data_IF_161913603700
#
_entry.id   IF_161913603700
#
_cell.length_a   1.000
_cell.length_b   1.000
_cell.length_c   1.000
_cell.angle_alpha   90.00
_cell.angle_beta   90.00
_cell.angle_gamma   90.00
#
_symmetry.space_group_name_H-M   'P 1'
#
loop_
_entity.id
_entity.type
_entity.pdbx_description
1 polymer ?
#
# COMPACT_ATOMS: atom_id res chain seq x y z
N UNK A 1 -6.88 -7.82 19.32
CA UNK A 1 -5.42 -7.55 19.46
C UNK A 1 -5.44 -6.84 19.24
N UNK A 2 -5.17 -6.08 17.53
CA UNK A 2 -4.51 -4.58 17.08
C UNK A 2 -4.75 -3.62 17.59
N UNK A 3 -5.24 -3.21 18.59
CA UNK A 3 -5.66 -1.89 19.40
C UNK A 3 -4.73 -1.90 20.53
N UNK A 4 -4.38 -3.04 21.16
CA UNK A 4 -3.44 -3.08 21.94
C UNK A 4 -1.89 -3.18 21.35
N UNK A 5 -1.80 -3.37 20.29
CA UNK A 5 -0.26 -3.64 19.96
C UNK A 5 0.21 -2.30 19.74
N UNK A 6 -1.16 -1.28 18.31
CA UNK A 6 -0.88 0.15 18.54
C UNK A 6 -0.84 0.74 19.47
N UNK A 7 -1.06 0.83 20.83
CA UNK A 7 -1.44 1.79 21.62
C UNK A 7 0.25 1.39 22.15
N UNK A 8 0.41 -0.10 22.77
CA UNK A 8 1.70 -0.44 23.10
C UNK A 8 2.99 0.28 21.81
N UNK A 9 2.72 0.54 20.73
CA UNK A 9 3.57 1.22 19.94
C UNK A 9 3.70 2.30 20.06
N UNK A 10 3.01 2.83 20.95
CA UNK A 10 3.33 4.58 21.32
C UNK A 10 1.73 5.46 21.06
N UNK A 11 0.66 4.76 20.87
CA UNK A 11 -0.83 5.48 20.21
C UNK A 11 -1.20 5.75 21.64
N UNK A 12 -1.48 7.46 22.16
CA UNK A 12 -1.51 7.67 23.14
C UNK A 12 -3.19 7.04 23.87
N UNK A 13 -3.20 6.21 24.95
CA UNK A 13 -4.64 5.38 25.59
C UNK A 13 -5.62 6.18 25.79
N UNK A 14 -5.49 7.45 26.05
CA UNK A 14 -6.56 8.23 26.60
C UNK A 14 -7.18 9.06 25.70
N UNK A 15 -6.19 9.63 24.69
CA UNK A 15 -6.96 9.96 23.13
C UNK A 15 -7.80 8.58 22.88
N UNK A 16 -7.16 7.38 22.67
CA UNK A 16 -8.28 6.72 22.56
C UNK A 16 -9.11 6.58 22.58
N UNK A 17 -9.61 6.73 23.99
CA UNK A 17 -10.74 6.07 24.76
C UNK A 17 -11.83 8.07 24.13
N UNK A 18 -10.84 8.61 24.76
CA UNK A 18 -11.62 10.20 24.30
C UNK A 18 -12.89 10.13 22.65
N UNK A 19 -11.88 9.17 21.89
CA UNK A 19 -12.18 9.78 21.04
C UNK A 19 -13.58 8.52 20.57
N UNK A 20 -13.10 7.67 21.29
CA UNK A 20 -14.12 6.45 21.03
C UNK A 20 -15.80 6.72 21.85
N UNK A 21 -15.63 8.14 22.75
CA UNK A 21 -16.44 8.18 23.65
C UNK A 21 -17.35 9.18 22.29
N UNK A 22 -17.01 9.65 21.46
CA UNK A 22 -18.48 10.28 20.68
C UNK A 22 -19.19 9.07 20.05
N UNK A 23 -18.88 8.13 19.82
CA UNK A 23 -19.52 6.93 19.78
C UNK A 23 -21.21 6.62 20.20
N UNK A 24 -21.18 7.42 21.32
CA UNK A 24 -22.62 7.17 22.10
C UNK A 24 -22.72 5.96 22.61
N UNK A 25 -21.47 4.87 22.36
CA UNK A 25 -21.77 3.55 23.08
C UNK A 25 -21.27 3.77 24.51
N UNK A 26 -22.15 2.82 25.80
CA UNK A 26 -21.70 2.96 26.66
C UNK A 26 -20.62 1.61 26.86
N UNK A 27 -19.42 1.87 27.19
CA UNK A 27 -18.16 1.06 27.65
C UNK A 27 -17.02 1.82 28.29
N UNK A 28 -16.20 0.66 28.62
CA UNK A 28 -15.12 1.02 29.78
C UNK A 28 -14.10 0.00 28.76
N UNK A 29 -12.95 0.56 28.26
CA UNK A 29 -11.71 0.14 27.61
C UNK A 29 -10.54 0.40 28.32
N UNK A 30 -10.05 -0.59 29.14
CA UNK A 30 -8.81 -1.04 29.80
C UNK A 30 -7.70 -1.50 28.98
N UNK A 31 -6.53 -1.15 29.48
CA UNK A 31 -4.92 -1.86 28.65
C UNK A 31 -4.25 -2.42 29.76
N UNK A 32 -4.22 -3.56 30.08
CA UNK A 32 -3.46 -4.39 31.10
C UNK A 32 -1.78 -5.01 30.64
N UNK A 33 -0.81 -4.97 30.86
CA UNK A 33 -0.04 -5.73 31.24
C UNK A 33 0.51 -7.05 30.89
N UNK A 34 0.76 -7.64 30.06
CA UNK A 34 0.70 -8.93 29.96
C UNK A 34 1.94 -9.86 29.45
N UNK A 35 2.59 -10.91 29.84
CA UNK A 35 3.27 -11.79 29.26
C UNK A 35 3.15 -12.68 28.46
N UNK A 36 3.41 -13.05 27.46
CA UNK A 36 2.96 -14.42 26.50
C UNK A 36 4.69 -14.69 25.87
N UNK A 37 4.75 -15.96 26.71
CA UNK A 37 5.70 -16.82 25.90
C UNK A 37 7.23 -15.60 26.66
N UNK A 38 7.18 -14.75 27.46
CA UNK A 38 8.45 -14.07 27.86
C UNK A 38 8.32 -12.74 27.11
N UNK A 39 7.84 -12.69 26.40
CA UNK A 39 7.12 -11.20 25.83
C UNK A 39 6.58 -10.11 26.54
N UNK A 40 6.73 -9.15 26.72
CA UNK A 40 5.82 -7.80 27.58
C UNK A 40 4.59 -7.62 26.53
N UNK A 41 3.35 -7.44 26.87
CA UNK A 41 2.45 -7.09 25.56
C UNK A 41 1.37 -6.43 26.55
N UNK A 42 0.36 -5.60 25.98
CA UNK A 42 -0.85 -5.63 26.43
C UNK A 42 -2.06 -5.99 26.16
N UNK A 43 -2.94 -6.15 26.90
CA UNK A 43 -3.71 -6.42 26.45
C UNK A 43 -5.42 -5.57 26.52
N UNK A 44 -6.30 -5.35 25.82
CA UNK A 44 -7.16 -4.32 25.72
C UNK A 44 -8.19 -5.55 26.15
N UNK A 45 -9.14 -4.78 27.20
CA UNK A 45 -10.12 -5.31 27.66
C UNK A 45 -11.51 -4.46 27.75
N UNK A 46 -13.26 -4.62 26.78
CA UNK A 46 -13.34 -3.67 26.83
C UNK A 46 -14.69 -4.44 27.61
N UNK A 47 -15.30 -3.65 28.99
CA UNK A 47 -16.07 -4.03 29.75
C UNK A 47 -17.58 -3.12 28.93
N UNK A 48 -19.13 -3.93 29.38
CA UNK A 48 -20.05 -3.13 28.69
C UNK A 48 -21.22 -3.41 29.17
N UNK A 49 -22.59 -3.03 29.63
CA UNK A 49 -23.72 -3.36 30.61
C UNK A 49 -23.95 -4.78 29.38
N UNK A 50 -24.57 -5.88 29.72
CA UNK A 50 -25.44 -7.06 29.23
C UNK A 50 -26.49 -6.28 28.44
N UNK A 51 -25.87 -6.00 26.87
CA UNK A 51 -26.92 -5.32 25.92
C UNK A 51 -27.20 -6.40 25.44
N UNK A 52 -27.91 -6.48 24.13
CA UNK A 52 -28.19 -6.76 22.66
C UNK A 52 -26.92 -7.08 22.20
N UNK A 53 -26.34 -8.28 22.05
CA UNK A 53 -25.44 -9.17 21.21
C UNK A 53 -25.44 -9.01 19.43
N UNK A 54 -26.71 -8.23 19.07
CA UNK A 54 -26.77 -8.37 17.58
C UNK A 54 -27.28 -6.63 17.38
N UNK A 55 -26.35 -6.09 16.14
CA UNK A 55 -26.43 -4.82 15.95
C UNK A 55 -26.90 -4.74 14.58
N UNK A 56 -27.47 -4.17 13.79
CA UNK A 56 -27.31 -4.06 12.41
C UNK A 56 -26.47 -3.35 11.68
N UNK A 57 -25.88 -3.52 10.71
CA UNK A 57 -24.58 -3.22 10.23
C UNK A 57 -24.89 -1.13 9.76
N UNK A 58 -26.03 -0.76 9.56
CA UNK A 58 -26.57 0.35 9.37
C UNK A 58 -26.59 1.42 10.51
N UNK A 59 -26.54 0.57 11.61
CA UNK A 59 -26.55 1.34 13.04
C UNK A 59 -25.07 1.77 13.34
N UNK A 60 -24.35 0.84 12.99
CA UNK A 60 -22.99 1.15 13.61
C UNK A 60 -21.75 2.05 12.40
N UNK A 61 -22.69 1.82 10.98
CA UNK A 61 -22.58 2.32 10.28
C UNK A 61 -23.04 4.10 10.24
N UNK A 62 -23.98 4.28 10.83
CA UNK A 62 -24.90 5.64 11.29
C UNK A 62 -24.00 5.83 12.58
N UNK A 63 -23.39 5.07 13.56
CA UNK A 63 -22.89 5.62 14.91
C UNK A 63 -21.39 6.38 14.09
N UNK A 64 -20.70 5.29 13.67
CA UNK A 64 -19.57 6.08 12.88
C UNK A 64 -19.34 7.55 11.99
N UNK A 65 -20.34 7.36 11.34
CA UNK A 65 -20.70 8.51 10.54
C UNK A 65 -21.07 9.98 11.13
N UNK A 66 -22.01 9.49 12.17
CA UNK A 66 -22.82 10.39 13.32
C UNK A 66 -21.36 11.12 14.38
N UNK A 67 -20.59 10.43 14.75
CA UNK A 67 -19.27 11.00 15.43
C UNK A 67 -18.22 11.61 15.06
N UNK A 68 -18.37 13.01 15.87
CA UNK A 68 -17.92 14.30 15.74
C UNK A 68 -16.46 14.14 15.86
N UNK A 69 -16.46 13.24 17.01
CA UNK A 69 -15.07 12.93 17.70
C UNK A 69 -14.11 11.97 16.99
N UNK A 70 -14.29 11.60 15.62
CA UNK A 70 -12.72 10.70 15.17
C UNK A 70 -12.71 11.54 14.33
N UNK A 71 -11.32 10.61 14.04
CA UNK A 71 -10.31 11.79 13.12
C UNK A 71 -10.76 10.92 11.38
N UNK A 72 -10.71 11.63 10.69
CA UNK A 72 -11.35 11.25 8.78
C UNK A 72 -10.65 10.15 8.89
N UNK A 73 -9.25 10.03 8.71
CA UNK A 73 -8.85 8.54 8.38
C UNK A 73 -9.39 7.13 8.95
N UNK A 74 -9.48 7.73 10.55
CA UNK A 74 -9.58 6.51 10.81
C UNK A 74 -11.56 5.96 10.97
N UNK A 75 -12.26 7.21 10.70
CA UNK A 75 -13.79 7.09 10.62
C UNK A 75 -13.72 5.78 9.02
N UNK A 76 -12.74 6.63 7.78
CA UNK A 76 -12.83 5.76 6.74
C UNK A 76 -12.68 4.49 6.98
N UNK A 77 -11.18 4.51 7.62
CA UNK A 77 -10.90 2.80 7.63
C UNK A 77 -11.66 2.17 8.53
N UNK A 78 -12.53 2.61 9.55
CA UNK A 78 -13.35 1.54 10.34
C UNK A 78 -15.04 1.12 9.10
N UNK A 79 -15.26 2.46 8.55
CA UNK A 79 -16.31 1.77 7.64
C UNK A 79 -15.93 0.77 6.30
N UNK A 80 -14.66 1.31 6.45
CA UNK A 80 -14.23 0.27 5.06
C UNK A 80 -14.37 -1.36 5.27
N UNK A 81 -13.62 -1.14 6.66
CA UNK A 81 -13.72 -2.58 7.65
C UNK A 81 -15.15 -3.07 8.06
N UNK A 82 -15.79 -2.58 8.25
CA UNK A 82 -17.57 -2.44 8.61
C UNK A 82 -18.16 -3.31 7.26
N UNK A 83 -18.05 -2.05 5.83
CA UNK A 83 -18.64 -2.58 5.09
C UNK A 83 -18.12 -3.86 4.63
N UNK A 84 -16.50 -4.29 4.76
CA UNK A 84 -16.14 -5.55 3.67
C UNK A 84 -16.41 -6.51 4.74
N UNK A 85 -16.88 -6.74 5.65
CA UNK A 85 -17.70 -7.81 6.76
C UNK A 85 -18.85 -7.74 6.72
N UNK A 86 -19.79 -6.80 6.72
CA UNK A 86 -21.09 -6.70 6.15
C UNK A 86 -21.38 -7.73 4.92
N UNK A 87 -20.47 -7.53 4.02
CA UNK A 87 -20.74 -7.91 2.40
C UNK A 87 -20.38 -9.25 2.69
N UNK A 88 -19.37 -9.90 3.49
CA UNK A 88 -19.00 -11.12 3.58
C UNK A 88 -19.98 -11.75 4.06
N UNK A 89 -20.42 -10.99 5.31
CA UNK A 89 -22.02 -11.91 5.93
C UNK A 89 -23.20 -12.38 5.38
N UNK A 90 -23.60 -10.86 4.16
CA UNK A 90 -24.41 -10.74 3.67
C UNK A 90 -23.96 -12.31 2.29
N UNK A 91 -23.17 -12.40 1.77
CA UNK A 91 -22.82 -13.90 1.30
C UNK A 91 -23.22 -14.96 2.08
N UNK A 92 -22.51 -15.23 3.30
CA UNK A 92 -22.61 -16.32 3.67
C UNK A 92 -24.29 -16.58 4.46
N UNK A 93 -25.18 -15.70 4.44
CA UNK A 93 -26.45 -15.39 4.86
C UNK A 93 -27.47 -15.51 3.74
N UNK A 94 -27.06 -15.16 2.84
CA UNK A 94 -27.94 -14.81 1.32
C UNK A 94 -28.65 -13.59 1.94
N UNK A 95 -27.98 -12.91 2.23
CA UNK A 95 -28.81 -11.25 2.20
C UNK A 95 -27.90 -10.02 2.22
N UNK A 96 -28.91 -9.08 1.76
CA UNK A 96 -27.98 -7.71 1.36
C UNK A 96 -26.76 -7.09 2.69
N UNK A 97 -25.93 -6.55 2.29
CA UNK A 97 -25.26 -6.27 2.97
C UNK A 97 -26.03 -4.95 4.34
N UNK A 98 -26.78 -4.15 3.59
CA UNK A 98 -27.30 -3.09 4.71
C UNK A 98 -28.56 -3.85 5.37
N UNK A 99 -29.08 -4.83 5.36
CA UNK A 99 -29.79 -5.59 6.09
C UNK A 99 -29.00 -6.79 6.89
N UNK A 100 -27.36 -6.36 7.34
CA UNK A 100 -26.61 -7.77 7.77
C UNK A 100 -27.20 -7.09 9.43
N UNK A 101 -27.34 -8.60 10.17
CA UNK A 101 -27.19 -8.57 11.42
C UNK A 101 -26.15 -9.16 12.00
N UNK A 102 -24.91 -8.28 12.87
CA UNK A 102 -23.82 -8.84 13.22
C UNK A 102 -24.18 -9.43 14.52
N UNK A 103 -23.56 -10.69 14.36
CA UNK A 103 -24.49 -11.59 15.81
C UNK A 103 -23.37 -11.73 16.81
N UNK A 104 -21.83 -12.09 16.20
CA UNK A 104 -20.90 -11.44 16.88
C UNK A 104 -19.99 -10.45 17.25
N UNK A 105 -19.94 -9.86 15.77
CA UNK A 105 -18.94 -8.37 15.38
C UNK A 105 -20.32 -6.92 15.37
N UNK A 106 -21.39 -7.53 16.08
CA UNK A 106 -22.40 -6.16 16.56
C UNK A 106 -21.91 -5.70 17.76
N UNK A 107 -21.51 -6.78 18.97
CA UNK A 107 -21.11 -6.63 20.03
C UNK A 107 -20.05 -5.21 20.25
N UNK A 108 -20.22 -4.64 21.68
CA UNK A 108 -20.05 -3.39 21.89
C UNK A 108 -18.06 -3.47 22.07
N UNK A 109 -17.57 -4.75 22.52
CA UNK A 109 -16.21 -4.89 22.28
C UNK A 109 -15.79 -4.89 20.66
N UNK A 110 -16.59 -5.58 19.63
CA UNK A 110 -15.71 -5.94 18.39
C UNK A 110 -15.90 -4.55 17.97
N UNK A 111 -17.05 -3.21 18.14
CA UNK A 111 -17.03 -2.05 17.53
C UNK A 111 -15.74 -1.38 18.38
N UNK A 112 -15.62 -1.30 19.39
CA UNK A 112 -14.83 -0.73 20.09
C UNK A 112 -13.07 -1.35 19.98
N UNK A 113 -12.87 -2.11 19.63
CA UNK A 113 -11.56 -2.99 18.64
C UNK A 113 -11.29 -2.55 17.25
N UNK A 114 -12.46 -2.41 16.53
CA UNK A 114 -11.88 -2.21 15.37
C UNK A 114 -11.99 -0.91 15.22
N UNK A 115 -12.65 0.52 15.85
CA UNK A 115 -12.85 1.75 15.45
C UNK A 115 -11.67 2.18 16.21
N UNK A 116 -11.58 1.40 17.56
CA UNK A 116 -10.07 1.91 18.41
C UNK A 116 -8.81 1.99 17.47
N UNK A 117 -8.90 0.72 17.11
CA UNK A 117 -7.58 0.34 16.21
C UNK A 117 -7.50 1.45 15.12
N UNK A 118 -8.51 1.77 14.24
CA UNK A 118 -8.26 2.63 13.50
C UNK A 118 -8.05 4.40 13.92
N UNK A 119 -8.22 4.46 15.44
CA UNK A 119 -7.96 5.69 15.79
C UNK A 119 -6.65 5.60 16.56
N UNK A 120 -5.99 4.74 16.85
CA UNK A 120 -4.75 4.40 17.46
C UNK A 120 -3.94 4.19 16.13
N UNK A 121 -4.32 4.05 15.15
CA UNK A 121 -3.20 3.73 13.71
C UNK A 121 -3.45 5.51 13.32
N UNK A 122 -4.35 6.38 13.19
CA UNK A 122 -4.51 7.35 13.07
C UNK A 122 -3.43 8.09 13.98
N UNK A 123 -3.61 7.68 15.05
CA UNK A 123 -2.95 8.98 16.10
C UNK A 123 -1.24 8.40 16.34
N UNK A 124 -1.25 7.44 15.36
CA UNK A 124 0.82 7.21 15.19
C UNK A 124 0.65 8.06 14.22
N UNK A 125 0.02 8.18 13.34
CA UNK A 125 0.10 9.05 11.72
C UNK A 125 0.64 8.09 10.90
N UNK A 126 -0.45 7.10 10.98
CA UNK A 126 0.01 6.08 9.76
C UNK A 126 -0.16 6.19 8.90
N UNK A 127 0.74 6.26 7.35
CA UNK A 127 0.13 6.57 6.13
C UNK A 127 -0.15 5.27 5.10
N UNK A 128 0.23 4.58 5.69
CA UNK A 128 0.00 3.15 5.00
C UNK A 128 0.63 2.07 5.97
N UNK A 129 -0.20 0.55 5.60
CA UNK A 129 0.08 -0.59 6.12
C UNK A 129 0.79 -1.53 5.39
N UNK A 130 1.54 -2.41 5.97
CA UNK A 130 1.63 -3.64 5.46
C UNK A 130 1.09 -4.39 6.83
N UNK A 131 1.21 -5.91 5.71
CA UNK A 131 1.08 -7.16 7.00
C UNK A 131 1.18 -8.67 6.19
N UNK A 132 2.14 -9.79 6.71
CA UNK A 132 1.64 -11.18 6.46
C UNK A 132 0.70 -11.54 6.15
N UNK A 133 0.62 -12.80 5.10
CA UNK A 133 -0.52 -13.36 4.59
C UNK A 133 -1.17 -14.06 6.10
N UNK A 134 -2.66 -13.81 6.12
CA UNK A 134 -2.98 -13.75 7.81
C UNK A 134 -2.76 -15.12 7.37
N UNK A 135 -2.59 -15.76 9.15
CA UNK A 135 -2.95 -17.18 9.17
C UNK A 135 -4.20 -17.42 10.10
N UNK A 136 -4.74 -19.00 9.38
CA UNK A 136 -5.76 -19.02 9.39
C UNK A 136 -6.15 -19.99 10.89
N UNK A 137 -5.08 -21.08 10.63
CA UNK A 137 -5.41 -22.15 11.53
C UNK A 137 -6.45 -23.36 10.69
N UNK A 138 -7.28 -24.25 12.02
CA UNK A 138 -7.74 -25.25 11.46
C UNK A 138 -8.55 -26.05 12.29
N UNK A 139 -9.58 -26.39 12.39
CA UNK A 139 -9.97 -27.40 13.52
C UNK A 139 -11.75 -26.83 13.24
N UNK A 140 -12.19 -26.46 14.62
CA UNK A 140 -13.95 -26.16 14.26
C UNK A 140 -14.33 -25.25 16.23
N UNK A 141 -14.88 -24.52 15.77
CA UNK A 141 -14.95 -23.07 16.96
C UNK A 141 -16.75 -23.43 17.33
N UNK A 142 -17.14 -23.20 18.40
CA UNK A 142 -18.47 -22.85 18.67
C UNK A 142 -18.20 -20.96 18.77
N UNK A 143 -19.63 -20.95 17.87
CA UNK A 143 -20.48 -20.00 17.53
C UNK A 143 -21.67 -19.86 17.81
N UNK A 144 -22.06 -18.44 17.64
CA UNK A 144 -23.81 -18.13 18.09
C UNK A 144 -24.33 -18.99 17.33
N UNK A 145 -23.93 -19.53 15.87
CA UNK A 145 -24.44 -20.29 14.89
C UNK A 145 -24.00 -21.55 15.16
N UNK A 146 -23.77 -21.82 16.28
CA UNK A 146 -23.53 -23.73 16.82
C UNK A 146 -21.78 -23.58 16.13
N UNK A 147 -21.24 -25.24 16.14
CA UNK A 147 -20.01 -25.20 15.48
C UNK A 147 -20.11 -24.95 13.92
N UNK A 148 -18.70 -23.76 13.96
CA UNK A 148 -18.37 -23.64 12.61
C UNK A 148 -17.28 -24.53 12.67
N UNK A 149 -16.56 -24.49 11.10
CA UNK A 149 -15.20 -25.03 10.60
C UNK A 149 -14.54 -23.48 10.97
N UNK A 150 -13.07 -24.11 11.21
CA UNK A 150 -11.50 -23.10 11.21
C UNK A 150 -11.42 -23.28 9.93
N UNK A 151 -11.08 -22.34 8.81
CA UNK A 151 -11.42 -20.88 9.42
C UNK A 151 -13.08 -21.03 9.23
N UNK A 152 -13.80 -20.22 10.00
CA UNK A 152 -14.88 -19.59 9.33
C UNK A 152 -15.55 -19.10 8.16
N UNK A 153 -16.52 -19.38 7.28
CA UNK A 153 -16.61 -19.13 6.50
C UNK A 153 -17.11 -17.30 6.23
N UNK A 154 -17.44 -16.26 7.01
CA UNK A 154 -17.47 -15.14 6.88
C UNK A 154 -16.00 -14.62 6.94
N UNK A 155 -14.96 -15.14 7.64
CA UNK A 155 -13.51 -14.96 7.19
C UNK A 155 -12.67 -15.01 6.26
N UNK A 156 -13.80 -16.60 5.20
CA UNK A 156 -12.97 -16.81 4.15
C UNK A 156 -13.31 -16.09 2.95
N UNK A 157 -15.12 -15.55 3.24
CA UNK A 157 -15.50 -14.32 2.26
C UNK A 157 -14.81 -13.12 2.59
N UNK A 158 -14.75 -12.77 3.81
CA UNK A 158 -13.90 -11.48 3.71
C UNK A 158 -12.53 -11.36 3.06
N UNK A 159 -11.71 -12.33 3.04
CA UNK A 159 -10.43 -12.59 2.56
C UNK A 159 -10.52 -13.47 0.94
N UNK A 160 -11.53 -13.21 0.34
CA UNK A 160 -11.15 -13.84 -0.93
C UNK A 160 -10.86 -12.95 -2.12
N UNK A 161 -9.78 -13.45 -2.80
CA UNK A 161 -9.36 -12.83 -3.65
C UNK A 161 -7.85 -12.46 -2.79
N UNK A 162 -7.50 -12.49 -1.70
CA UNK A 162 -6.29 -12.17 -0.64
C UNK A 162 -5.28 -13.29 -0.60
N UNK A 163 -4.09 -13.14 -0.01
CA UNK A 163 -2.94 -14.31 0.25
C UNK A 163 -3.53 -14.60 1.75
N UNK A 164 -3.52 -15.86 1.95
CA UNK A 164 -3.46 -16.42 3.07
C UNK A 164 -2.53 -17.13 3.15
N UNK A 165 -2.31 -17.66 4.70
CA UNK A 165 -1.59 -18.73 5.63
C UNK A 165 -2.23 -19.91 6.31
N UNK A 166 -1.95 -20.60 5.90
CA UNK A 166 -2.86 -22.18 6.43
C UNK A 166 -1.17 -23.36 7.45
N UNK A 167 -0.99 -22.21 8.87
CA UNK A 167 -0.32 -23.07 10.04
C UNK A 167 -1.25 -24.57 10.19
N UNK A 168 -0.24 -25.17 10.61
CA UNK A 168 -1.09 -26.22 11.12
C UNK A 168 -1.15 -26.31 13.03
N UNK A 169 -2.48 -24.90 13.13
CA UNK A 169 -2.73 -24.57 14.73
C UNK A 169 -4.75 -25.48 14.61
N UNK A 170 -4.60 -26.07 15.76
CA UNK A 170 -6.09 -26.52 15.52
C UNK A 170 -6.73 -25.40 16.63
N UNK A 171 -6.83 -24.07 16.13
CA UNK A 171 -7.46 -22.84 16.53
C UNK A 171 -7.44 -22.08 15.15
N UNK A 172 -8.53 -20.96 15.47
CA UNK A 172 -8.85 -20.09 15.01
C UNK A 172 -7.55 -18.84 15.18
N UNK A 173 -7.14 -18.51 14.84
CA UNK A 173 -5.86 -17.76 14.51
C UNK A 173 -6.33 -16.00 13.83
N UNK A 174 -7.18 -16.44 13.04
CA UNK A 174 -7.58 -14.84 12.26
C UNK A 174 -9.16 -14.86 12.33
N UNK A 175 -9.51 -14.06 13.17
CA UNK A 175 -11.53 -13.96 12.96
C UNK A 175 -12.12 -13.12 12.16
N UNK A 176 -13.38 -13.19 12.19
CA UNK A 176 -13.79 -11.86 10.95
C UNK A 176 -13.59 -10.84 11.17
N UNK A 177 -13.74 -10.30 12.51
CA UNK A 177 -13.11 -8.72 12.59
C UNK A 177 -11.87 -8.33 12.12
N UNK A 178 -10.72 -9.27 12.63
CA UNK A 178 -9.42 -9.03 12.72
C UNK A 178 -8.91 -9.37 11.34
N UNK A 179 -9.33 -9.84 10.38
CA UNK A 179 -9.72 -10.38 8.93
C UNK A 179 -10.02 -9.13 8.30
N UNK A 180 -10.93 -8.47 8.49
CA UNK A 180 -12.05 -7.21 8.15
C UNK A 180 -11.10 -5.57 8.15
N UNK A 181 -10.31 -5.72 9.42
CA UNK A 181 -9.64 -5.07 9.83
C UNK A 181 -8.04 -4.80 9.38
N UNK A 182 -7.40 -6.01 8.91
CA UNK A 182 -6.29 -6.23 8.34
C UNK A 182 -6.42 -5.96 6.66
N UNK A 183 -7.90 -6.27 6.38
CA UNK A 183 -7.83 -6.05 4.63
C UNK A 183 -7.96 -4.38 4.60
N UNK A 184 -9.03 -3.82 5.34
CA UNK A 184 -9.45 -2.33 5.17
C UNK A 184 -7.66 -1.33 5.38
N UNK A 185 -6.62 -1.84 6.14
CA UNK A 185 -5.51 -1.36 6.38
C UNK A 185 -4.91 -1.86 4.84
N UNK A 186 -4.70 -2.56 4.62
CA UNK A 186 -3.93 -3.11 3.07
C UNK A 186 -4.69 -3.37 1.75
N UNK A 187 -6.16 -2.83 2.32
CA UNK A 187 -6.69 -2.77 0.58
C UNK A 187 -7.19 -4.36 0.21
N UNK A 188 -6.90 -5.64 1.16
CA UNK A 188 -6.55 -6.84 1.21
C UNK A 188 -5.18 -7.28 0.39
N UNK A 189 -4.33 -6.91 0.42
CA UNK A 189 -3.01 -6.71 -0.31
C UNK A 189 -1.91 -7.42 1.37
N UNK A 190 -1.64 -8.48 1.19
CA UNK A 190 -0.72 -9.31 2.31
C UNK A 190 0.40 -9.88 1.54
N UNK A 191 1.55 -9.24 1.69
CA UNK A 191 2.73 -9.35 1.24
C UNK A 191 3.83 -9.75 2.57
N UNK A 192 4.85 -10.91 1.74
CA UNK A 192 6.41 -10.92 3.23
C UNK A 192 7.17 -9.76 2.86
N UNK A 193 7.15 -9.18 1.63
CA UNK A 193 7.96 -7.66 1.70
C UNK A 193 8.04 -6.63 2.22
N UNK A 194 8.48 -6.74 3.76
CA UNK A 194 8.57 -5.94 4.64
C UNK A 194 9.23 -4.66 4.38
N UNK A 195 8.70 -3.41 4.29
CA UNK A 195 9.43 -2.14 3.63
C UNK A 195 10.86 -1.93 4.44
N UNK A 196 11.82 -1.63 3.95
CA UNK A 196 12.81 -0.66 4.47
C UNK A 196 12.14 0.37 5.13
N UNK A 197 12.46 0.03 6.45
CA UNK A 197 11.98 1.42 7.36
C UNK A 197 12.93 1.77 8.56
N UNK A 198 13.30 3.15 8.90
CA UNK A 198 14.05 3.49 9.72
C UNK A 198 12.76 3.47 10.72
N UNK A 199 13.12 2.38 11.78
CA UNK A 199 11.82 2.09 12.81
C UNK A 199 12.15 3.13 14.10
N UNK A 200 10.83 3.47 14.45
CA UNK A 200 10.54 4.19 15.48
C UNK A 200 10.18 3.56 16.76
N UNK A 201 9.22 2.92 16.26
CA UNK A 201 8.43 1.77 17.60
C UNK A 201 7.96 0.44 17.22
N UNK A 202 7.90 0.04 18.23
CA UNK A 202 7.55 -1.84 18.48
C UNK A 202 6.67 -1.81 19.68
N UNK A 203 5.41 -2.40 19.37
CA UNK A 203 4.01 -2.94 20.65
C UNK A 203 3.91 -4.30 20.27
N UNK A 204 3.50 -5.11 21.01
CA UNK A 204 2.88 -5.93 20.92
C UNK A 204 1.24 -6.16 21.79
N UNK A 205 0.10 -6.61 20.80
CA UNK A 205 -1.01 -6.59 21.60
C UNK A 205 -1.64 -8.47 22.33
N UNK A 206 -1.70 -8.92 23.42
CA UNK A 206 -2.18 -10.18 23.81
C UNK A 206 -3.17 -10.60 23.46
N UNK A 207 -3.78 -11.91 22.68
CA UNK A 207 -4.77 -12.47 22.67
C UNK A 207 -4.96 -13.34 23.77
N UNK A 208 -6.07 -13.97 24.04
CA UNK A 208 -6.60 -14.80 25.31
C UNK A 208 -6.29 -16.00 24.81
N UNK A 209 -6.34 -16.57 23.80
CA UNK A 209 -6.05 -17.73 23.45
C UNK A 209 -4.75 -18.33 23.97
N UNK A 210 -4.61 -19.86 24.27
CA UNK A 210 -2.92 -20.81 24.42
C UNK A 210 -3.18 -21.44 23.80
N UNK A 211 -1.98 -21.31 22.75
CA UNK A 211 -1.46 -22.07 21.86
C UNK A 211 0.14 -22.94 22.18
N UNK A 212 0.09 -24.02 21.76
CA UNK A 212 1.68 -24.69 21.85
C UNK A 212 2.67 -24.41 21.49
N UNK A 213 2.49 -24.25 20.34
CA UNK A 213 3.68 -23.77 19.88
C UNK A 213 3.91 -22.70 18.79
N UNK A 214 2.77 -21.48 19.34
CA UNK A 214 3.14 -19.82 18.61
C UNK A 214 1.99 -19.13 19.95
N UNK A 215 3.09 -18.01 20.21
CA UNK A 215 2.84 -17.06 20.79
C UNK A 215 1.23 -16.75 20.52
N UNK A 216 0.28 -16.41 21.18
CA UNK A 216 -0.72 -15.64 21.03
C UNK A 216 -0.38 -13.24 21.22
N UNK A 217 0.38 -13.48 20.35
CA UNK A 217 1.08 -11.84 20.04
C UNK A 217 0.85 -11.66 18.64
N UNK A 218 -0.06 -10.33 18.83
CA UNK A 218 0.01 -9.55 17.31
C UNK A 218 1.23 -8.32 17.71
N UNK A 219 2.50 -8.37 16.87
CA UNK A 219 3.54 -7.40 16.78
C UNK A 219 2.83 -5.90 15.39
N UNK A 220 2.97 -4.92 16.46
CA UNK A 220 2.88 -3.78 15.30
C UNK A 220 4.35 -3.01 15.31
N UNK A 221 4.82 -2.96 13.93
CA UNK A 221 5.95 -2.22 13.40
C UNK A 221 5.41 -1.11 13.49
N UNK A 222 5.95 0.09 13.78
CA UNK A 222 6.03 1.41 13.33
C UNK A 222 7.40 2.24 13.08
N UNK A 223 7.65 2.95 12.09
CA UNK A 223 8.35 3.46 11.24
C UNK A 223 8.05 4.40 10.51
N UNK A 224 9.35 5.01 10.11
CA UNK A 224 9.30 5.68 8.74
C UNK A 224 9.82 4.95 7.24
N UNK A 225 9.15 4.59 6.46
CA UNK A 225 9.28 3.78 5.39
C UNK A 225 10.05 4.49 4.52
N UNK A 226 11.41 3.78 4.20
CA UNK A 226 12.43 4.51 3.25
C UNK A 226 11.70 4.59 2.02
N UNK A 227 11.33 6.07 1.59
CA UNK A 227 10.41 6.16 0.16
C UNK A 227 11.90 6.77 -0.54
N UNK A 228 12.09 5.27 -1.37
CA UNK A 228 13.45 5.30 -2.28
C UNK A 228 13.12 6.58 -3.30
N UNK A 229 13.87 7.59 -3.02
CA UNK A 229 13.95 8.92 -3.56
C UNK A 229 13.71 8.26 -4.82
N UNK A 230 12.46 9.03 -5.57
CA UNK A 230 12.43 8.52 -7.30
C UNK A 230 13.61 7.94 -8.08
N UNK A 231 13.43 6.51 -7.36
CA UNK A 231 14.74 5.72 -8.01
C UNK A 231 15.17 4.38 -7.80
N UNK A 232 14.64 3.84 -6.49
CA UNK A 232 14.79 2.91 -5.93
C UNK A 232 13.86 1.48 -5.83
N UNK A 233 12.86 1.79 -6.53
CA UNK A 233 11.90 0.53 -6.71
C UNK A 233 13.16 0.06 -7.98
N UNK A 234 13.67 -1.67 -7.89
CA UNK A 234 14.48 -2.32 -8.61
C UNK A 234 14.21 -1.85 -10.46
N UNK A 235 14.98 -1.86 -11.09
CA UNK A 235 14.97 -2.02 -12.10
C UNK A 235 14.97 -3.51 -13.17
N UNK A 236 14.14 -3.61 -13.69
CA UNK A 236 14.32 -5.02 -14.49
C UNK A 236 14.27 -4.26 -16.12
N UNK A 237 15.38 -4.74 -16.64
CA UNK A 237 15.72 -4.38 -18.51
C UNK A 237 14.89 -6.04 -19.11
N UNK A 238 13.48 -5.51 -19.56
CA UNK A 238 12.90 -6.75 -20.04
C UNK A 238 13.40 -6.59 -21.91
N UNK A 239 13.60 -7.85 -21.97
CA UNK A 239 13.78 -7.90 -23.64
C UNK A 239 13.20 -8.94 -24.17
N UNK A 240 13.37 -9.00 -25.93
CA UNK A 240 12.75 -9.98 -26.66
C UNK A 240 13.02 -10.08 -28.24
N UNK A 241 13.65 -10.88 -28.81
CA UNK A 241 13.81 -10.93 -30.13
C UNK A 241 12.61 -10.70 -31.05
N UNK A 242 12.88 -9.80 -31.73
CA UNK A 242 11.13 -10.00 -32.74
C UNK A 242 11.74 -10.17 -34.40
N UNK A 243 11.47 -11.02 -34.88
CA UNK A 243 11.69 -11.03 -36.76
C UNK A 243 10.86 -11.08 -37.36
N UNK A 244 9.87 -11.00 -37.05
CA UNK A 244 8.61 -11.24 -37.81
C UNK A 244 7.26 -10.15 -37.70
N UNK A 245 7.81 -8.73 -36.46
CA UNK A 245 6.95 -7.51 -36.81
C UNK A 245 7.91 -6.71 -37.85
N UNK A 246 6.69 -5.78 -38.02
CA UNK A 246 7.05 -4.64 -38.84
C UNK A 246 7.59 -3.55 -38.82
N UNK A 247 8.12 -2.23 -38.50
CA UNK A 247 8.45 -1.25 -38.29
C UNK A 247 7.60 -0.52 -37.57
N UNK A 248 6.52 -0.79 -37.98
CA UNK A 248 4.73 0.19 -37.86
C UNK A 248 4.67 -0.34 -36.27
N UNK A 249 4.71 -2.09 -36.30
CA UNK A 249 3.92 -2.64 -35.26
C UNK A 249 5.28 -2.74 -33.82
N UNK A 250 6.68 -2.19 -34.76
CA UNK A 250 7.69 -2.25 -33.36
C UNK A 250 7.40 -0.85 -32.69
N UNK A 251 7.42 0.25 -33.43
CA UNK A 251 7.49 1.62 -33.19
C UNK A 251 6.16 1.52 -32.69
N UNK A 252 4.62 1.59 -32.52
CA UNK A 252 3.31 1.17 -31.60
C UNK A 252 3.65 0.63 -30.27
N UNK A 253 4.90 -0.55 -30.32
CA UNK A 253 4.82 -1.27 -29.05
C UNK A 253 5.72 -0.38 -28.48
N UNK A 254 6.59 0.27 -28.97
CA UNK A 254 7.89 1.39 -28.00
C UNK A 254 6.57 2.49 -27.34
N UNK A 255 6.06 3.26 -28.06
CA UNK A 255 5.26 4.05 -27.88
C UNK A 255 4.16 3.48 -26.64
N UNK A 256 3.51 2.60 -26.82
CA UNK A 256 2.88 1.73 -25.86
C UNK A 256 3.35 1.32 -24.47
N UNK A 257 5.02 0.97 -24.67
CA UNK A 257 5.76 0.62 -23.17
C UNK A 257 5.71 1.72 -22.55
N UNK A 258 6.11 3.03 -23.50
CA UNK A 258 6.47 4.36 -22.44
C UNK A 258 5.23 5.05 -21.73
N UNK A 259 4.01 4.89 -22.30
CA UNK A 259 2.36 5.61 -22.30
C UNK A 259 2.65 4.73 -20.96
N UNK A 260 2.45 3.43 -20.57
CA UNK A 260 1.97 2.27 -20.01
C UNK A 260 3.22 2.90 -18.70
N UNK A 261 3.94 3.77 -18.29
CA UNK A 261 4.88 3.69 -17.45
C UNK A 261 6.32 3.18 -17.69
N UNK A 262 6.31 2.81 -18.82
CA UNK A 262 8.25 2.13 -18.87
C UNK A 262 8.98 3.93 -18.74
N UNK A 263 10.38 3.01 -17.88
CA UNK A 263 11.46 4.21 -17.80
C UNK A 263 11.76 4.24 -18.97
N UNK A 264 12.43 3.84 -20.25
CA UNK A 264 12.59 3.64 -21.46
C UNK A 264 12.30 3.04 -21.93
N UNK A 265 12.16 2.41 -23.56
CA UNK A 265 12.11 1.98 -24.37
C UNK A 265 12.97 2.23 -26.03
N UNK A 266 13.52 0.64 -26.57
CA UNK A 266 14.53 1.08 -27.54
C UNK A 266 14.62 0.08 -28.13
N UNK A 267 14.73 -0.16 -29.71
CA UNK A 267 15.51 -1.09 -30.58
C UNK A 267 16.59 -1.13 -30.75
N UNK A 268 16.74 -2.68 -30.98
CA UNK A 268 18.58 -2.85 -31.02
C UNK A 268 18.40 -3.16 -32.16
N UNK A 269 18.93 -3.34 -33.91
CA UNK A 269 18.81 -4.20 -35.01
C UNK A 269 20.02 -5.36 -35.01
N UNK A 270 19.44 -6.24 -35.00
CA UNK A 270 20.07 -7.89 -35.15
C UNK A 270 19.54 -8.66 -36.41
N UNK A 271 20.44 -9.32 -36.43
CA UNK A 271 20.66 -10.78 -37.19
C UNK A 271 20.26 -11.81 -36.75
N UNK A 272 19.49 -12.57 -36.57
CA UNK A 272 18.77 -14.12 -36.38
C UNK A 272 19.43 -14.87 -37.02
N UNK A 273 18.93 -16.68 -36.87
CA UNK A 273 19.20 -17.65 -37.53
C UNK A 273 18.40 -17.58 -39.28
N UNK A 274 19.01 -18.28 -40.29
CA UNK A 274 18.54 -18.25 -41.39
C UNK A 274 19.28 -16.80 -41.70
N UNK A 275 19.54 -15.92 -41.72
CA UNK A 275 19.82 -14.62 -41.73
C UNK A 275 18.93 -13.17 -41.71
N UNK A 276 17.85 -13.67 -41.11
CA UNK A 276 16.59 -13.03 -40.42
C UNK A 276 17.12 -11.46 -40.24
N UNK A 277 16.85 -9.99 -40.83
CA UNK A 277 16.92 -8.95 -40.04
C UNK A 277 16.10 -9.20 -39.15
N UNK A 278 15.96 -8.64 -38.34
CA UNK A 278 15.03 -8.55 -37.00
C UNK A 278 16.07 -8.00 -35.84
N UNK A 279 14.81 -7.69 -35.01
CA UNK A 279 14.88 -5.99 -33.77
C UNK A 279 15.29 -6.57 -32.47
N UNK A 280 15.79 -6.28 -31.25
CA UNK A 280 15.56 -6.81 -30.06
C UNK A 280 15.02 -5.78 -29.16
N UNK A 281 13.70 -5.94 -29.32
CA UNK A 281 13.01 -4.64 -28.31
C UNK A 281 13.19 -5.10 -26.94
N UNK A 282 13.25 -3.58 -26.29
CA UNK A 282 13.53 -3.41 -25.09
C UNK A 282 12.96 -2.88 -24.37
N UNK A 283 12.80 -2.37 -22.89
CA UNK A 283 12.31 -1.36 -21.82
C UNK A 283 13.19 -1.75 -20.66
N UNK A 284 12.95 -0.54 -19.74
CA UNK A 284 13.34 -0.24 -18.67
C UNK A 284 12.06 -0.08 -17.71
N UNK A 285 12.05 -1.15 -16.98
CA UNK A 285 10.29 -1.00 -16.57
C UNK A 285 10.25 -1.04 -14.87
N UNK A 286 9.77 -0.84 -13.99
CA UNK A 286 9.97 -1.04 -12.10
C UNK A 286 9.60 -2.42 -12.37
N UNK A 287 10.39 -3.11 -11.72
CA UNK A 287 10.25 -4.53 -11.20
C UNK A 287 9.21 -5.08 -10.50
N UNK A 288 8.60 -4.43 -9.67
CA UNK A 288 7.16 -4.61 -9.68
C UNK A 288 6.35 -5.22 -10.27
N UNK A 289 6.23 -3.98 -11.74
CA UNK A 289 5.76 -4.27 -13.04
C UNK A 289 6.27 -5.22 -14.19
N UNK A 290 7.51 -5.73 -13.77
CA UNK A 290 8.05 -7.14 -14.81
C UNK A 290 6.81 -7.86 -15.25
N UNK A 291 6.07 -8.35 -14.59
CA UNK A 291 5.24 -9.48 -15.36
C UNK A 291 4.03 -8.57 -16.32
N UNK A 292 3.35 -7.80 -15.84
CA UNK A 292 2.81 -6.74 -16.83
C UNK A 292 3.65 -6.01 -18.10
N UNK A 293 4.51 -5.43 -17.54
CA UNK A 293 5.17 -5.41 -19.22
C UNK A 293 6.02 -6.06 -19.84
N UNK A 294 5.96 -7.22 -19.42
CA UNK A 294 6.50 -8.60 -20.20
C UNK A 294 5.09 -9.03 -20.74
N UNK A 295 3.80 -8.94 -20.44
CA UNK A 295 2.84 -9.42 -20.90
C UNK A 295 2.66 -8.59 -22.20
N UNK A 296 2.59 -7.39 -22.23
CA UNK A 296 2.26 -5.92 -22.83
C UNK A 296 3.08 -6.06 -24.06
N UNK A 297 4.49 -6.82 -24.07
CA UNK A 297 5.40 -6.52 -24.78
C UNK A 297 5.05 -7.70 -25.96
N UNK A 298 4.52 -9.09 -25.33
CA UNK A 298 3.96 -10.07 -25.89
C UNK A 298 2.80 -9.71 -26.68
N UNK A 299 2.10 -9.19 -26.38
CA UNK A 299 0.71 -7.97 -26.82
C UNK A 299 1.12 -8.02 -28.10
N UNK A 300 1.55 -6.72 -27.78
CA UNK A 300 2.30 -5.53 -28.55
C UNK A 300 2.66 -6.28 -29.82
N UNK A 301 3.93 -7.26 -29.65
CA UNK A 301 5.08 -7.45 -30.65
C UNK A 301 4.76 -9.22 -31.50
N UNK A 302 3.90 -9.74 -30.83
CA UNK A 302 3.40 -11.15 -31.07
C UNK A 302 4.58 -12.72 -30.35
N UNK A 303 5.59 -11.71 -29.76
CA UNK A 303 6.76 -12.80 -29.34
C UNK A 303 6.00 -14.07 -28.37
N UNK A 304 6.88 -14.86 -27.85
CA UNK A 304 6.05 -15.92 -27.04
C UNK A 304 6.74 -15.86 -26.23
N UNK A 305 8.20 -14.91 -25.90
CA UNK A 305 8.43 -14.93 -24.59
C UNK A 305 9.74 -13.60 -24.28
N UNK A 306 9.70 -13.39 -23.12
CA UNK A 306 10.51 -11.96 -22.61
C UNK A 306 11.34 -12.63 -21.49
N UNK A 307 12.60 -12.12 -22.18
CA UNK A 307 14.04 -12.30 -20.86
C UNK A 307 13.96 -11.08 -20.46
N UNK A 308 13.83 -11.65 -19.00
CA UNK A 308 14.44 -9.88 -17.55
C UNK A 308 15.74 -10.21 -17.48
N UNK A 309 16.29 -9.15 -16.45
CA UNK A 309 17.24 -8.99 -15.80
C UNK A 309 17.08 -8.01 -15.06
N UNK A 310 17.78 -7.83 -13.61
CA UNK A 310 17.75 -6.75 -12.49
C UNK A 310 18.61 -5.88 -12.92
N UNK A 311 18.13 -4.84 -12.92
CA UNK A 311 19.47 -3.63 -13.60
C UNK A 311 19.36 -2.34 -12.64
N UNK A 312 21.20 -2.42 -12.15
CA UNK A 312 20.98 -0.99 -11.15
C UNK A 312 21.26 0.03 -11.91
N UNK A 313 20.95 0.98 -11.39
CA UNK A 313 20.84 2.44 -11.19
C UNK A 313 21.52 3.43 -10.31
N UNK A 314 23.03 4.02 -10.79
CA UNK A 314 23.03 5.28 -9.98
C UNK A 314 22.64 6.76 -10.53
N UNK A 315 21.56 7.28 -9.41
CA UNK A 315 20.85 8.59 -10.36
C UNK A 315 21.55 10.10 -9.21
N UNK A 316 21.57 10.92 -10.03
CA UNK A 316 21.77 11.88 -9.59
C UNK A 316 20.59 12.40 -9.07
N UNK A 317 20.52 13.25 -7.84
CA UNK A 317 19.72 14.00 -7.35
C UNK A 317 18.98 15.40 -8.71
N UNK A 318 18.00 15.70 -8.86
CA UNK A 318 17.42 16.46 -9.64
C UNK A 318 16.61 17.41 -8.99
N UNK A 319 16.57 18.58 -9.27
CA UNK A 319 15.96 19.57 -9.10
C UNK A 319 15.53 20.43 -10.39
N UNK A 320 14.24 20.99 -10.41
CA UNK A 320 13.97 22.03 -11.37
C UNK A 320 13.94 23.50 -10.91
N UNK A 321 14.67 24.46 -11.66
CA UNK A 321 14.36 25.75 -11.24
C UNK A 321 13.81 26.43 -11.97
N UNK A 322 13.20 27.65 -12.12
CA UNK A 322 13.01 28.69 -12.71
C UNK A 322 14.02 29.49 -13.08
N UNK A 323 14.10 30.18 -14.46
CA UNK A 323 15.23 31.05 -14.53
C UNK A 323 14.32 32.05 -15.08
N UNK A 324 14.34 33.60 -14.86
CA UNK A 324 14.02 34.86 -15.55
C UNK A 324 15.26 34.83 -16.53
N UNK A 325 14.79 35.15 -17.87
CA UNK A 325 15.90 36.40 -18.74
C UNK A 325 14.45 37.45 -19.00
N UNK A 326 15.24 38.65 -19.74
CA UNK A 326 14.67 39.56 -20.63
C UNK A 326 13.87 39.16 -21.56
N UNK A 327 13.23 38.01 -22.14
CA UNK A 327 12.09 37.60 -22.87
C UNK A 327 11.41 36.28 -22.63
N UNK A 328 11.66 36.09 -21.25
CA UNK A 328 10.52 35.09 -20.44
C UNK A 328 11.37 34.47 -19.52
N UNK A 329 10.33 33.54 -18.62
CA UNK A 329 11.43 32.48 -17.97
C UNK A 329 11.33 30.93 -18.87
N UNK A 330 12.37 30.32 -18.01
CA UNK A 330 12.89 29.06 -18.59
C UNK A 330 12.87 28.17 -17.27
N UNK A 331 12.65 27.22 -17.43
CA UNK A 331 12.97 25.76 -16.05
C UNK A 331 14.37 25.44 -16.78
N UNK A 332 14.88 24.96 -15.75
CA UNK A 332 16.35 24.59 -16.03
C UNK A 332 16.19 22.91 -14.79
N UNK A 333 17.00 22.04 -15.35
CA UNK A 333 16.82 20.85 -14.20
C UNK A 333 18.61 21.25 -14.00
N UNK A 334 18.38 20.89 -13.08
CA UNK A 334 20.05 20.90 -12.53
C UNK A 334 19.96 19.52 -11.80
N UNK A 335 21.14 19.01 -12.40
CA UNK A 335 21.70 17.26 -11.87
C UNK A 335 22.77 18.09 -10.87
N UNK A 336 22.56 17.35 -9.54
CA UNK A 336 23.78 16.93 -7.75
C UNK A 336 23.74 16.17 -8.23
N UNK A 337 25.43 15.69 -7.90
CA UNK A 337 26.15 14.59 -7.19
C UNK A 337 26.86 15.03 -6.12
N UNK A 338 26.72 14.15 -4.45
CA UNK A 338 27.42 14.38 -3.23
C UNK A 338 27.52 16.30 -2.89
N UNK A 339 26.50 16.74 -3.21
CA UNK A 339 25.52 17.78 -2.77
C UNK A 339 26.55 19.24 -4.09
N UNK A 340 26.52 18.68 -4.96
CA UNK A 340 27.94 19.59 -6.06
C UNK A 340 26.55 19.42 -7.80
N UNK A 341 26.33 20.71 -7.71
CA UNK A 341 25.71 20.50 -8.84
C UNK A 341 26.58 20.43 -10.27
N UNK A 342 26.44 19.10 -11.29
CA UNK A 342 27.44 19.02 -12.38
C UNK A 342 26.57 19.30 -13.82
N UNK A 343 25.19 19.38 -14.02
CA UNK A 343 24.35 19.76 -14.54
C UNK A 343 23.37 20.99 -14.38
N UNK A 344 23.61 21.99 -15.55
CA UNK A 344 22.41 22.78 -15.69
C UNK A 344 22.29 22.81 -17.34
N UNK A 345 21.11 21.91 -16.77
CA UNK A 345 20.40 21.62 -18.35
C UNK A 345 18.76 22.48 -18.39
N UNK A 346 18.88 23.85 -19.59
CA UNK A 346 17.39 24.50 -19.61
C UNK A 346 16.29 23.44 -20.29
N UNK A 347 14.98 23.23 -19.96
CA UNK A 347 14.27 22.79 -20.55
C UNK A 347 13.67 22.65 -21.71
N UNK A 348 13.83 21.99 -22.62
CA UNK A 348 13.67 22.00 -24.33
C UNK A 348 12.79 23.02 -24.42
N UNK A 349 11.53 22.54 -24.04
CA UNK A 349 9.99 23.29 -24.93
C UNK A 349 10.22 24.41 -24.57
N UNK A 350 10.83 24.99 -23.23
CA UNK A 350 10.92 26.42 -22.68
C UNK A 350 11.84 27.20 -23.54
N UNK A 351 12.60 26.32 -23.59
CA UNK A 351 14.03 27.03 -24.34
C UNK A 351 13.08 27.01 -26.23
N UNK A 352 13.17 26.21 -27.03
CA UNK A 352 12.12 26.12 -28.09
C UNK A 352 10.99 27.69 -28.23
N UNK A 353 10.31 27.84 -27.04
CA UNK A 353 9.33 29.11 -26.72
C UNK A 353 10.05 29.92 -26.99
N UNK A 354 10.92 30.14 -26.22
CA UNK A 354 11.90 31.36 -25.67
C UNK A 354 12.50 32.18 -27.27
N UNK A 355 13.48 30.87 -27.91
CA UNK A 355 13.56 31.23 -29.37
C UNK A 355 12.97 31.83 -29.89
N UNK A 356 11.56 31.14 -30.29
CA UNK A 356 10.55 31.58 -31.08
C UNK A 356 10.20 33.47 -31.31
N UNK A 357 9.80 33.30 -29.49
CA UNK A 357 9.54 34.50 -29.01
C UNK A 357 10.56 35.35 -29.15
N UNK A 358 12.00 35.46 -29.20
CA UNK A 358 12.37 36.33 -29.07
C UNK A 358 13.70 36.73 -30.23
N UNK A 359 13.30 35.49 -31.00
CA UNK A 359 14.29 35.43 -32.45
C UNK A 359 15.55 34.63 -32.33
N UNK A 360 15.91 34.66 -31.03
CA UNK A 360 17.37 34.01 -31.13
C UNK A 360 17.56 32.84 -31.27
N UNK A 361 18.49 32.24 -31.68
CA UNK A 361 19.21 30.61 -31.69
C UNK A 361 18.68 30.29 -30.99
N UNK A 362 18.54 29.03 -30.61
CA UNK A 362 18.07 28.26 -29.48
C UNK A 362 19.50 27.83 -28.72
N UNK A 363 20.08 27.54 -29.32
CA UNK A 363 21.85 28.22 -28.96
C UNK A 363 22.33 29.27 -28.03
N UNK A 364 21.80 30.13 -28.10
CA UNK A 364 21.90 31.31 -27.74
C UNK A 364 20.72 31.53 -25.91
N UNK A 365 19.52 30.91 -26.45
CA UNK A 365 18.79 31.19 -25.36
C UNK A 365 19.17 30.05 -24.38
N UNK A 366 20.03 29.07 -24.62
CA UNK A 366 20.69 28.06 -23.51
C UNK A 366 21.62 28.38 -23.07
N UNK A 367 22.87 29.34 -23.63
CA UNK A 367 23.65 30.04 -23.15
C UNK A 367 23.09 31.12 -22.03
N UNK A 368 22.22 32.19 -22.35
CA UNK A 368 21.62 32.91 -21.60
C UNK A 368 20.80 32.34 -20.64
N UNK A 369 19.93 30.90 -20.45
CA UNK A 369 19.62 30.60 -19.22
C UNK A 369 20.98 30.11 -18.39
N UNK A 370 21.95 29.21 -18.94
CA UNK A 370 23.26 28.66 -17.93
C UNK A 370 23.61 29.75 -17.35
N UNK A 371 23.65 31.21 -18.28
CA UNK A 371 24.45 32.47 -17.64
C UNK A 371 23.56 33.31 -16.31
N UNK A 372 22.16 33.26 -16.58
CA UNK A 372 20.98 33.69 -15.88
C UNK A 372 20.87 32.79 -14.45
N UNK A 373 21.14 31.39 -14.58
CA UNK A 373 20.72 30.77 -13.40
C UNK A 373 22.42 30.37 -12.09
N UNK A 374 23.53 30.80 -13.21
CA UNK A 374 24.80 31.27 -12.68
C UNK A 374 24.96 32.37 -11.98
N UNK A 375 24.49 33.27 -12.49
CA UNK A 375 24.00 34.70 -12.12
C UNK A 375 23.24 34.75 -10.80
N UNK A 376 22.70 34.24 -10.13
CA UNK A 376 20.96 33.81 -9.39
C UNK A 376 21.74 33.83 -7.98
N UNK A 377 22.78 33.03 -7.72
CA UNK A 377 23.62 32.85 -6.59
C UNK A 377 22.83 31.64 -5.85
N UNK A 378 22.82 30.64 -5.48
CA UNK A 378 22.66 29.54 -5.31
C UNK A 378 23.70 28.70 -5.03
#
# INVERSE_FOLDING_TARGET
MTLAALVAAGAPSDSVRDHLGSLGLEFELRFERARISGVEALRASVGYPEQRKHRPYREIRAAIEAADGLPSHAAELALKAFARLAEAEGRVHDEPPESVEFHEVGAVDSIVDVVGSCVAASLLGAESFSCDPLPMGGGTVRAAHGPLPVPGPATLEVLRGSRIAWPDVPAEMTTPTGAALMWAFTDGEFGVEVPQMTLRSVGYGAGRARFRDVPNLLGAVVGEVERDEEGAEGLEEISSNVDDASGEVLAHALAKLLEAGARDAWLEPIYMKKGRAAHKVCALVPAPERERFAGLLMTLTGTLGVRHHPVGRTIARRRIETVSLPYGECRVKVGSLDGRDFVVAPEYEDAVRLARKSGLALISVYNDVRRAFAGSGV
#
